data_IF_899182459042
#
_entry.id   IF_899182459042
#
_cell.length_a   1.000
_cell.length_b   1.000
_cell.length_c   1.000
_cell.angle_alpha   90.00
_cell.angle_beta   90.00
_cell.angle_gamma   90.00
#
_symmetry.space_group_name_H-M   'P 1'
#
loop_
_entity.id
_entity.type
_entity.pdbx_description
1 polymer ?
#
# COMPACT_ATOMS: atom_id res chain seq x y z
N UNK A 1 -30.49 -57.02 5.20
CA UNK A 1 -29.90 -56.53 5.11
C UNK A 1 -29.54 -55.25 4.07
N UNK A 2 -29.83 -54.17 3.89
CA UNK A 2 -29.16 -53.12 3.45
C UNK A 2 -28.74 -52.28 4.04
N UNK A 3 -28.50 -52.31 5.47
CA UNK A 3 -28.34 -51.69 5.99
C UNK A 3 -26.59 -51.46 5.97
N UNK A 4 -25.86 -52.05 5.30
CA UNK A 4 -24.61 -51.13 5.53
C UNK A 4 -24.25 -50.14 4.50
N UNK A 5 -25.28 -49.66 4.02
CA UNK A 5 -24.88 -48.51 3.22
C UNK A 5 -24.81 -47.57 4.12
N UNK A 6 -24.94 -46.79 5.08
CA UNK A 6 -24.84 -45.87 5.65
C UNK A 6 -23.94 -45.31 6.22
N UNK A 7 -22.95 -46.46 6.08
CA UNK A 7 -22.00 -45.70 6.64
C UNK A 7 -21.05 -44.98 6.33
N UNK A 8 -20.56 -44.19 5.35
CA UNK A 8 -19.68 -43.62 4.63
C UNK A 8 -19.60 -42.10 4.57
N UNK A 9 -20.34 -41.79 5.25
CA UNK A 9 -20.13 -40.14 4.76
C UNK A 9 -19.44 -39.58 6.11
N UNK A 10 -19.31 -40.00 7.05
CA UNK A 10 -18.91 -38.76 8.14
C UNK A 10 -17.43 -38.59 7.74
N UNK A 11 -16.82 -38.89 6.84
CA UNK A 11 -15.49 -38.71 6.69
C UNK A 11 -14.93 -37.67 5.96
N UNK A 12 -16.21 -37.29 5.56
CA UNK A 12 -15.54 -35.92 4.29
C UNK A 12 -15.64 -34.65 4.90
N UNK A 13 -16.40 -34.18 6.17
CA UNK A 13 -15.96 -33.31 6.17
C UNK A 13 -14.75 -32.80 7.14
N UNK A 14 -13.99 -33.42 7.47
CA UNK A 14 -12.53 -33.27 7.77
C UNK A 14 -11.64 -32.28 7.38
N UNK A 15 -11.88 -33.28 5.89
CA UNK A 15 -10.64 -32.59 4.95
C UNK A 15 -10.65 -31.16 4.84
N UNK A 16 -11.83 -30.14 5.29
CA UNK A 16 -11.72 -28.56 4.65
C UNK A 16 -11.16 -27.89 5.84
N UNK A 17 -11.09 -28.28 6.87
CA UNK A 17 -10.49 -27.68 7.95
C UNK A 17 -9.11 -27.00 7.65
N UNK A 18 -8.24 -27.88 7.62
CA UNK A 18 -7.10 -27.66 7.32
C UNK A 18 -6.54 -25.96 6.46
N UNK A 19 -7.23 -25.85 6.09
CA UNK A 19 -6.54 -24.92 4.72
C UNK A 19 -7.00 -23.62 4.97
N UNK A 20 -7.18 -23.15 5.93
CA UNK A 20 -7.00 -21.65 6.24
C UNK A 20 -5.91 -21.15 6.31
N UNK A 21 -5.33 -20.11 5.52
CA UNK A 21 -4.54 -19.55 5.25
C UNK A 21 -4.57 -18.29 5.85
N UNK A 22 -3.69 -17.72 6.46
CA UNK A 22 -3.87 -15.87 6.70
C UNK A 22 -3.38 -15.42 5.58
N UNK A 23 -4.14 -14.50 4.88
CA UNK A 23 -4.15 -13.54 3.92
C UNK A 23 -3.80 -12.11 4.54
N UNK A 24 -3.00 -12.00 3.53
CA UNK A 24 -2.70 -10.16 3.85
C UNK A 24 -3.94 -9.52 3.62
N UNK A 25 -4.38 -8.52 4.92
CA UNK A 25 -5.31 -7.94 4.96
C UNK A 25 -5.03 -6.11 4.19
N UNK A 26 -6.19 -6.02 3.33
CA UNK A 26 -6.12 -4.73 3.11
C UNK A 26 -6.37 -3.81 3.76
N UNK A 27 -5.80 -2.50 3.96
CA UNK A 27 -5.97 -1.59 5.16
C UNK A 27 -6.26 -0.02 3.90
N UNK A 28 -7.33 0.51 4.34
CA UNK A 28 -7.29 1.89 3.47
C UNK A 28 -7.10 3.10 4.30
N UNK A 29 -6.22 4.24 4.23
CA UNK A 29 -5.83 4.38 5.69
C UNK A 29 -5.19 5.79 4.71
N UNK A 30 -5.51 6.92 5.78
CA UNK A 30 -5.42 8.46 5.21
C UNK A 30 -4.62 8.83 4.69
N UNK A 31 -4.02 9.36 3.48
CA UNK A 31 -2.55 9.69 2.96
C UNK A 31 -2.25 10.83 3.47
N UNK A 32 -3.63 11.84 3.43
CA UNK A 32 -3.04 12.99 3.41
C UNK A 32 -2.11 13.04 4.88
N UNK A 33 -3.01 12.77 5.89
CA UNK A 33 -2.85 12.66 7.39
C UNK A 33 -1.44 12.15 7.49
N UNK A 34 -1.37 10.89 6.85
CA UNK A 34 0.49 10.62 7.10
C UNK A 34 1.09 11.56 6.62
N UNK A 35 0.91 11.58 5.57
CA UNK A 35 1.89 12.72 4.78
C UNK A 35 2.38 13.93 5.43
N UNK A 36 1.46 14.60 6.37
CA UNK A 36 1.38 15.51 7.19
C UNK A 36 2.12 15.47 8.77
N UNK A 37 1.82 14.21 8.85
CA UNK A 37 2.77 13.27 10.48
C UNK A 37 4.14 13.46 9.55
N UNK A 38 4.47 12.91 8.25
CA UNK A 38 5.73 12.56 8.01
C UNK A 38 6.73 13.99 7.47
N UNK A 39 5.91 15.00 7.09
CA UNK A 39 6.91 16.14 6.97
C UNK A 39 6.72 16.87 8.39
N UNK A 40 5.52 16.98 9.46
CA UNK A 40 5.92 17.46 10.56
C UNK A 40 7.14 16.67 10.94
N UNK A 41 7.10 15.44 11.33
CA UNK A 41 8.33 15.29 12.44
C UNK A 41 10.05 15.01 11.62
N UNK A 42 10.16 15.60 10.50
CA UNK A 42 11.31 15.55 9.71
C UNK A 42 11.45 14.40 8.71
N UNK A 43 10.79 13.51 8.93
CA UNK A 43 10.74 12.48 7.61
C UNK A 43 11.12 12.65 6.24
N UNK A 44 9.89 13.99 5.76
CA UNK A 44 9.81 14.31 4.73
C UNK A 44 10.19 15.56 4.87
N UNK A 45 11.05 16.49 3.69
CA UNK A 45 11.84 18.01 3.93
C UNK A 45 10.90 18.66 3.73
N UNK A 46 9.42 17.96 2.59
CA UNK A 46 8.70 19.19 2.57
C UNK A 46 8.65 19.56 0.96
N UNK A 47 10.39 19.47 0.53
CA UNK A 47 10.22 20.15 -0.50
C UNK A 47 9.43 19.61 -1.98
N UNK A 48 9.14 18.56 -1.94
CA UNK A 48 7.94 17.60 -2.80
C UNK A 48 6.74 17.17 -1.96
N UNK A 49 5.49 17.77 -3.09
CA UNK A 49 4.52 17.47 -2.49
C UNK A 49 4.02 16.12 -3.20
N UNK A 50 3.03 15.19 -2.19
CA UNK A 50 2.10 14.10 -2.77
C UNK A 50 0.96 14.56 -3.30
N UNK A 51 0.26 13.86 -4.04
CA UNK A 51 -1.28 13.92 -4.35
C UNK A 51 -1.89 13.10 -4.81
N UNK A 52 -2.24 12.35 -4.39
CA UNK A 52 -3.47 11.25 -4.93
C UNK A 52 -4.20 11.42 -6.40
N UNK A 53 -4.43 10.65 -6.79
CA UNK A 53 -5.19 11.03 -8.13
C UNK A 53 -6.52 11.52 -8.23
N UNK A 54 -6.40 12.61 -8.90
CA UNK A 54 -7.62 13.31 -9.05
C UNK A 54 -7.62 14.30 -7.82
N UNK A 55 -6.63 14.60 -7.61
CA UNK A 55 -6.41 16.09 -6.48
C UNK A 55 -5.62 16.90 -7.03
N UNK A 56 -4.86 16.85 -7.78
CA UNK A 56 -4.37 17.52 -8.02
C UNK A 56 -4.10 17.74 -9.93
N UNK A 57 -3.80 18.83 -10.48
CA UNK A 57 -3.88 18.82 -12.01
C UNK A 57 -2.82 20.09 -12.62
N UNK A 58 -1.74 20.02 -13.86
CA UNK A 58 -1.21 20.35 -14.03
C UNK A 58 0.08 20.20 -14.00
N UNK A 59 1.11 21.24 -14.22
CA UNK A 59 2.41 20.47 -13.81
C UNK A 59 3.24 20.24 -15.46
N UNK A 60 4.72 20.22 -15.45
CA UNK A 60 5.17 19.37 -16.46
C UNK A 60 5.29 18.19 -15.61
N UNK A 61 5.22 17.14 -16.60
CA UNK A 61 5.74 15.72 -16.51
C UNK A 61 7.27 15.75 -16.37
N UNK A 62 7.50 15.16 -15.70
CA UNK A 62 9.44 14.66 -15.66
C UNK A 62 9.41 13.38 -15.93
N UNK A 63 8.10 12.83 -15.35
CA UNK A 63 8.87 11.20 -15.41
C UNK A 63 7.06 10.52 -15.34
N UNK A 64 6.28 9.77 -15.95
CA UNK A 64 5.54 8.89 -16.11
C UNK A 64 5.83 8.11 -15.09
N UNK A 65 4.87 7.40 -14.22
CA UNK A 65 4.86 6.28 -14.11
C UNK A 65 5.76 5.52 -12.69
N UNK A 66 6.57 6.49 -12.29
CA UNK A 66 7.22 6.26 -11.19
C UNK A 66 6.68 5.24 -9.98
N UNK A 67 7.38 4.24 -9.93
CA UNK A 67 6.94 3.05 -9.05
C UNK A 67 7.73 3.10 -7.95
N UNK A 68 7.01 3.12 -7.09
CA UNK A 68 7.82 2.49 -5.47
C UNK A 68 7.28 0.50 -4.89
N UNK A 69 8.32 0.17 -4.00
CA UNK A 69 7.32 -0.80 -3.80
C UNK A 69 8.18 -1.03 -2.30
N UNK A 70 7.70 -0.99 -1.15
CA UNK A 70 8.33 -1.01 0.49
C UNK A 70 7.46 -1.89 0.97
N UNK A 71 8.24 -2.76 1.78
CA UNK A 71 8.17 -3.88 2.71
C UNK A 71 8.41 -3.43 4.37
N UNK A 72 7.32 -4.00 5.42
CA UNK A 72 8.53 -3.26 6.73
C UNK A 72 7.75 -4.62 7.24
N UNK A 73 8.96 -5.03 8.85
CA UNK A 73 8.03 -6.15 9.46
C UNK A 73 6.95 -5.53 10.19
N UNK A 74 6.09 -6.25 10.21
CA UNK A 74 5.02 -6.01 11.04
C UNK A 74 4.44 -6.93 12.37
N UNK A 75 5.36 -7.93 12.53
CA UNK A 75 4.85 -8.95 13.10
C UNK A 75 4.54 -8.21 14.59
N UNK A 76 3.74 -8.75 15.47
CA UNK A 76 3.62 -8.26 16.52
C UNK A 76 2.73 -6.69 16.70
N UNK A 77 3.09 -5.70 15.60
CA UNK A 77 2.72 -4.63 15.27
C UNK A 77 1.21 -4.36 14.70
N UNK A 78 0.44 -3.39 15.33
CA UNK A 78 -0.93 -2.58 14.82
C UNK A 78 -0.50 -2.28 12.95
N UNK A 79 -1.68 -2.60 12.28
CA UNK A 79 -1.45 -2.29 11.35
C UNK A 79 -1.32 -0.67 10.82
N UNK A 80 -1.88 0.09 11.74
CA UNK A 80 -1.37 1.78 11.49
C UNK A 80 -0.15 1.89 11.73
N UNK A 81 0.54 1.48 12.47
CA UNK A 81 2.03 1.74 13.04
C UNK A 81 2.96 1.14 11.26
N UNK A 82 2.27 -0.07 11.11
CA UNK A 82 3.51 -1.06 10.41
C UNK A 82 3.49 -0.02 9.07
N UNK A 83 2.09 0.57 8.73
CA UNK A 83 1.73 0.86 7.31
C UNK A 83 2.40 2.28 7.65
N UNK A 84 2.04 2.85 8.42
CA UNK A 84 2.58 4.50 8.70
C UNK A 84 3.89 4.05 8.49
N UNK A 85 5.10 3.59 8.71
CA UNK A 85 6.24 3.45 8.55
C UNK A 85 6.34 2.78 6.97
N UNK A 86 5.84 2.06 6.52
CA UNK A 86 6.24 1.20 5.43
C UNK A 86 5.54 2.67 3.99
N UNK A 87 4.71 3.19 4.53
CA UNK A 87 4.35 4.76 3.50
C UNK A 87 5.53 5.63 3.73
N UNK A 88 6.34 5.53 4.76
CA UNK A 88 7.29 6.99 4.99
C UNK A 88 8.27 6.44 3.74
N UNK A 89 8.58 5.36 4.36
CA UNK A 89 9.78 4.92 3.35
C UNK A 89 9.59 4.80 1.53
N UNK A 90 8.24 4.61 1.56
CA UNK A 90 7.44 4.75 0.30
C UNK A 90 8.03 6.20 -0.53
N UNK A 91 7.03 7.08 0.53
CA UNK A 91 7.35 8.39 0.21
C UNK A 91 9.18 9.20 -0.08
N UNK A 92 9.34 8.76 1.23
CA UNK A 92 11.01 8.92 0.89
C UNK A 92 11.56 8.72 -0.28
N UNK A 93 11.23 7.40 -0.81
CA UNK A 93 12.14 7.17 -2.70
C UNK A 93 11.48 7.88 -3.61
N UNK A 94 10.17 8.49 -3.04
CA UNK A 94 9.47 9.28 -4.26
C UNK A 94 9.98 10.44 -4.19
N UNK A 95 10.10 11.18 -3.11
CA UNK A 95 10.75 12.77 -2.95
C UNK A 95 12.45 12.49 -3.63
N UNK A 96 13.37 11.70 -3.33
CA UNK A 96 14.26 11.13 -4.06
C UNK A 96 14.12 11.25 -4.93
N UNK A 97 13.36 10.66 -5.37
CA UNK A 97 13.20 10.16 -7.46
C UNK A 97 12.93 11.65 -8.00
N UNK A 98 11.78 12.60 -7.56
CA UNK A 98 11.43 13.75 -7.79
C UNK A 98 12.41 14.89 -7.80
N UNK A 99 13.57 14.93 -6.77
CA UNK A 99 14.48 15.85 -6.74
C UNK A 99 15.38 15.34 -8.06
N UNK A 100 15.87 13.95 -7.87
CA UNK A 100 16.94 13.77 -8.77
C UNK A 100 16.30 14.44 -10.13
N UNK A 101 15.18 14.34 -10.56
CA UNK A 101 14.45 14.84 -11.96
C UNK A 101 14.24 16.52 -11.68
N UNK A 102 14.39 17.05 -10.71
CA UNK A 102 14.27 18.36 -10.91
C UNK A 102 12.91 18.44 -10.25
N UNK A 103 11.86 17.33 -10.11
CA UNK A 103 10.76 17.78 -9.94
C UNK A 103 10.26 18.18 -8.71
N UNK A 104 9.10 19.09 -7.99
CA UNK A 104 8.29 19.72 -6.91
C UNK A 104 7.38 18.75 -6.31
N UNK A 105 6.78 17.89 -7.20
CA UNK A 105 5.34 16.99 -6.44
C UNK A 105 5.55 15.84 -7.44
N UNK A 106 4.70 15.08 -7.06
CA UNK A 106 4.30 13.68 -7.55
C UNK A 106 3.15 13.92 -7.50
N UNK A 107 2.44 13.62 -8.70
CA UNK A 107 0.70 13.59 -8.66
C UNK A 107 0.02 12.63 -9.18
N UNK A 108 -1.13 11.88 -9.30
CA UNK A 108 -1.95 11.31 -10.03
C UNK A 108 -1.35 9.52 -9.39
N UNK A 109 -1.19 10.03 -7.47
CA UNK A 109 -0.46 9.00 -7.21
C UNK A 109 -1.99 7.91 -7.32
N UNK A 110 -1.38 6.26 -7.07
CA UNK A 110 -2.01 5.31 -6.89
C UNK A 110 -1.83 4.70 -5.91
N UNK A 111 -2.61 3.44 -5.70
CA UNK A 111 -2.22 2.95 -4.98
C UNK A 111 -1.45 0.93 -6.11
N UNK A 112 -0.54 0.43 -5.97
CA UNK A 112 0.10 -0.24 -6.71
C UNK A 112 0.46 -1.47 -6.59
N UNK A 113 -0.44 -2.00 -5.80
CA UNK A 113 0.07 -3.73 -5.09
C UNK A 113 0.14 -4.43 -6.16
N UNK A 114 1.19 -5.16 -6.22
CA UNK A 114 1.43 -6.57 -7.24
C UNK A 114 0.74 -5.96 -8.57
N UNK A 115 0.65 -4.73 -8.92
CA UNK A 115 0.82 -3.95 -10.35
C UNK A 115 -0.88 -3.87 -10.70
N UNK A 116 -1.31 -3.74 -9.57
CA UNK A 116 -2.81 -3.50 -9.63
C UNK A 116 -3.09 -1.87 -8.76
N UNK A 117 -3.77 -1.35 -9.83
CA UNK A 117 -4.14 0.32 -9.68
C UNK A 117 -5.10 0.49 -8.76
N UNK A 118 -4.96 0.86 -7.67
CA UNK A 118 -6.22 1.32 -6.98
C UNK A 118 -6.46 2.53 -6.29
N UNK A 119 -7.37 3.15 -7.25
CA UNK A 119 -7.50 4.84 -7.23
C UNK A 119 -8.31 5.44 -6.21
N UNK A 120 -7.77 6.24 -5.38
CA UNK A 120 -8.60 7.43 -4.58
C UNK A 120 -8.26 8.54 -4.16
N UNK A 121 -9.08 9.64 -3.79
CA UNK A 121 -8.44 10.75 -3.59
C UNK A 121 -8.59 11.01 -2.02
N UNK A 122 -8.41 9.64 -1.72
CA UNK A 122 -8.21 9.88 0.38
C UNK A 122 -7.40 9.00 0.55
N UNK A 123 -7.42 7.84 0.15
CA UNK A 123 -6.51 6.92 1.64
C UNK A 123 -5.68 6.27 0.40
N UNK A 124 -4.57 5.66 1.02
CA UNK A 124 -3.76 4.65 0.36
C UNK A 124 -3.87 2.97 1.00
N UNK A 125 -3.35 2.28 -0.24
CA UNK A 125 -3.73 0.68 0.27
C UNK A 125 -2.52 0.36 0.91
N UNK A 126 -2.60 -0.11 2.23
CA UNK A 126 -1.33 -0.92 2.99
C UNK A 126 -2.45 -2.89 3.09
N UNK A 127 -0.79 -3.29 2.80
CA UNK A 127 -1.26 -4.86 2.65
C UNK A 127 -0.52 -5.34 3.93
N UNK A 128 -1.43 -5.42 4.76
CA UNK A 128 -0.61 -6.40 6.20
C UNK A 128 -0.99 -7.76 6.35
N UNK A 129 0.09 -8.38 6.21
CA UNK A 129 -0.50 -9.86 7.03
C UNK A 129 0.59 -9.83 8.41
N UNK A 130 0.76 -11.29 8.61
CA UNK A 130 1.28 -11.48 10.04
C UNK A 130 2.41 -11.00 10.70
N UNK A 131 3.41 -11.06 9.24
CA UNK A 131 5.07 -11.11 9.81
C UNK A 131 5.32 -9.59 8.99
N UNK A 132 4.66 -8.95 7.76
CA UNK A 132 4.80 -8.06 6.66
C UNK A 132 3.87 -6.89 6.37
N UNK A 133 4.09 -5.59 6.37
CA UNK A 133 3.18 -4.61 6.12
C UNK A 133 3.96 -4.21 4.77
N UNK A 134 3.09 -4.07 3.62
CA UNK A 134 3.38 -3.32 2.04
C UNK A 134 2.64 -2.29 1.89
N UNK A 135 3.46 -1.55 0.94
CA UNK A 135 2.58 -0.44 -0.09
C UNK A 135 3.25 -0.06 -0.92
N UNK A 136 2.99 -0.69 -2.27
CA UNK A 136 2.81 0.13 -3.26
C UNK A 136 2.65 1.18 -3.86
N UNK A 137 2.96 2.00 -4.73
CA UNK A 137 2.84 3.30 -5.28
C UNK A 137 3.09 3.53 -7.15
N UNK A 138 1.84 3.99 -7.42
CA UNK A 138 2.34 4.69 -8.73
C UNK A 138 2.29 6.02 -8.92
N UNK A 139 2.98 6.92 -9.35
CA UNK A 139 2.58 8.28 -9.29
C UNK A 139 3.18 9.13 -10.90
N UNK A 140 3.24 10.22 -10.82
CA UNK A 140 4.05 11.38 -12.45
C UNK A 140 4.62 11.97 -11.53
N UNK A 141 5.94 11.87 -11.71
CA UNK A 141 6.90 13.33 -11.27
C UNK A 141 7.05 14.63 -11.67
N UNK A 142 6.47 15.78 -11.60
CA UNK A 142 6.25 16.90 -12.33
C UNK A 142 7.00 18.26 -11.37
N UNK A 143 6.95 19.29 -12.31
CA UNK A 143 7.33 20.38 -12.22
C UNK A 143 5.99 21.08 -11.92
N UNK A 144 5.46 22.27 -10.87
CA UNK A 144 5.02 23.30 -10.83
C UNK A 144 5.52 24.40 -10.82
#
# INVERSE_FOLDING_TARGET
MSLKKQLSFAVLCMGLMGTVQAADQVHNLDFKAAVDRAVADGTLDGSVKFYLSGTKSGGKVLQQGAVTNKKTNGFAKSAESSCDRVLRSALIQLQSAAKAKGGNAVTNIVSYFKSNEAKSTTTYQCYKGMAVASVALKGDIVKF
#
